data_IF_191854013635
#
_entry.id   IF_191854013635
#
_cell.length_a   1.000
_cell.length_b   1.000
_cell.length_c   1.000
_cell.angle_alpha   90.00
_cell.angle_beta   90.00
_cell.angle_gamma   90.00
#
_symmetry.space_group_name_H-M   'P 1'
#
loop_
_entity.id
_entity.type
_entity.pdbx_description
1 polymer ?
#
# COMPACT_ATOMS: atom_id res chain seq x y z
N UNK A 1 -3.58 -26.65 8.60
CA UNK A 1 -4.83 -26.23 9.24
C UNK A 1 -6.06 -27.10 9.50
N UNK A 2 -7.16 -27.21 8.40
CA UNK A 2 -8.28 -28.50 8.63
C UNK A 2 -7.65 -29.74 8.70
N UNK A 3 -6.62 -30.33 8.88
CA UNK A 3 -6.25 -31.24 8.99
C UNK A 3 -6.24 -30.96 11.05
N UNK A 4 -5.61 -30.38 11.42
CA UNK A 4 -5.20 -29.83 12.77
C UNK A 4 -6.70 -29.14 13.27
N UNK A 5 -7.52 -28.36 12.99
CA UNK A 5 -8.65 -28.73 13.26
C UNK A 5 -9.67 -29.65 13.35
N UNK A 6 -9.47 -30.56 12.71
CA UNK A 6 -10.05 -31.89 12.60
C UNK A 6 -10.01 -32.67 14.10
N UNK A 7 -8.26 -32.71 14.24
CA UNK A 7 -8.27 -33.25 14.98
C UNK A 7 -8.32 -32.51 16.32
N UNK A 8 -8.01 -31.14 16.51
CA UNK A 8 -8.73 -30.59 17.73
C UNK A 8 -10.04 -30.75 17.88
N UNK A 9 -10.76 -31.02 16.83
CA UNK A 9 -12.09 -31.25 17.05
C UNK A 9 -12.47 -32.80 17.42
N UNK A 10 -11.11 -33.72 17.53
CA UNK A 10 -11.71 -35.31 17.84
C UNK A 10 -11.90 -35.99 16.81
N UNK A 11 -11.76 -35.75 15.58
CA UNK A 11 -12.33 -35.86 14.14
C UNK A 11 -11.56 -37.25 14.32
N UNK A 12 -11.51 -38.74 14.06
CA UNK A 12 -10.62 -39.55 13.55
C UNK A 12 -10.35 -39.93 12.07
N UNK A 13 -11.71 -39.46 11.26
CA UNK A 13 -11.26 -39.63 10.30
C UNK A 13 -11.86 -38.42 9.47
N UNK A 14 -11.58 -37.90 8.08
CA UNK A 14 -11.78 -36.82 7.54
C UNK A 14 -11.91 -37.05 6.14
N UNK A 15 -13.05 -36.67 4.96
CA UNK A 15 -13.42 -37.25 3.81
C UNK A 15 -12.23 -36.52 3.44
N UNK A 16 -11.75 -36.72 1.99
CA UNK A 16 -10.36 -36.87 1.32
C UNK A 16 -11.10 -36.91 0.09
N UNK A 17 -10.29 -36.12 -1.34
CA UNK A 17 -10.40 -36.46 -2.32
C UNK A 17 -8.68 -36.36 -2.90
N UNK A 18 -8.19 -37.41 -2.99
CA UNK A 18 -7.14 -38.30 -3.82
C UNK A 18 -7.07 -37.81 -5.30
N UNK A 19 -5.94 -36.80 -5.09
CA UNK A 19 -5.99 -36.51 -7.25
C UNK A 19 -4.66 -36.83 -7.17
N UNK A 20 -4.07 -37.13 -8.48
CA UNK A 20 -2.78 -37.04 -9.04
C UNK A 20 -2.06 -35.97 -10.03
N UNK A 21 -1.66 -35.87 -9.02
CA UNK A 21 -1.05 -34.36 -9.76
C UNK A 21 0.44 -34.11 -9.62
N UNK A 22 0.84 -33.07 -10.67
CA UNK A 22 2.68 -32.97 -10.79
C UNK A 22 3.01 -31.84 -9.71
N UNK A 23 4.11 -31.84 -9.26
CA UNK A 23 4.15 -30.87 -8.55
C UNK A 23 3.57 -29.17 -9.05
N UNK A 24 3.77 -29.03 -10.13
CA UNK A 24 2.96 -27.62 -10.77
C UNK A 24 1.55 -27.62 -10.70
N UNK A 25 0.84 -28.91 -10.83
CA UNK A 25 -0.18 -28.62 -10.71
C UNK A 25 -1.44 -28.60 -9.19
N UNK A 26 -0.25 -29.60 -8.13
CA UNK A 26 -0.06 -29.14 -6.73
C UNK A 26 -0.19 -27.85 -6.39
N UNK A 27 0.95 -27.53 -6.83
CA UNK A 27 1.32 -25.84 -6.69
C UNK A 27 0.00 -24.93 -6.71
N UNK A 28 -0.58 -25.18 -8.20
CA UNK A 28 -1.49 -24.30 -8.09
C UNK A 28 -2.83 -24.32 -7.44
N UNK A 29 -3.67 -25.63 -7.27
CA UNK A 29 -4.48 -26.41 -6.76
C UNK A 29 -4.17 -25.79 -5.44
N UNK A 30 -2.96 -25.57 -4.76
CA UNK A 30 -2.82 -25.01 -3.02
C UNK A 30 -2.98 -23.44 -3.68
N UNK A 31 -2.46 -23.10 -4.30
CA UNK A 31 -2.63 -21.53 -4.17
C UNK A 31 -3.86 -21.07 -4.34
N UNK A 32 -4.33 -21.64 -5.46
CA UNK A 32 -6.09 -21.42 -5.91
C UNK A 32 -7.06 -21.50 -4.33
N UNK A 33 -6.67 -22.51 -3.66
CA UNK A 33 -7.73 -22.85 -2.23
C UNK A 33 -7.19 -21.68 -1.23
N UNK A 34 -5.69 -20.92 -1.47
CA UNK A 34 -5.58 -20.08 -0.31
C UNK A 34 -6.15 -18.83 -1.36
N UNK A 35 -6.58 -18.46 -2.55
CA UNK A 35 -6.60 -17.24 -2.66
C UNK A 35 -8.06 -17.09 -2.40
N UNK A 36 -8.67 -18.32 -2.60
CA UNK A 36 -10.40 -18.10 -2.02
C UNK A 36 -10.38 -17.50 -1.11
N UNK A 37 -9.92 -17.53 0.11
CA UNK A 37 -9.93 -16.81 1.83
C UNK A 37 -10.65 -15.44 1.41
N UNK A 38 -11.82 -15.11 2.50
CA UNK A 38 -12.24 -13.78 2.06
C UNK A 38 -11.07 -12.32 2.55
N UNK A 39 -10.34 -13.03 3.25
CA UNK A 39 -9.28 -12.03 3.68
C UNK A 39 -7.80 -12.67 3.90
N UNK A 40 -7.20 -12.08 2.46
CA UNK A 40 -5.75 -12.21 2.14
C UNK A 40 -4.86 -11.04 2.11
N UNK A 41 -3.72 -11.15 3.10
CA UNK A 41 -3.18 -9.46 2.67
C UNK A 41 -2.00 -9.73 1.56
N UNK A 42 -1.88 -8.67 1.45
CA UNK A 42 -0.77 -7.93 0.44
C UNK A 42 0.50 -8.92 -0.13
N UNK A 43 0.97 -9.31 1.22
CA UNK A 43 1.99 -10.17 1.12
C UNK A 43 1.71 -11.76 0.67
N UNK A 44 0.72 -12.10 1.05
CA UNK A 44 0.30 -13.32 0.84
C UNK A 44 -0.16 -13.39 -0.59
N UNK A 45 -0.96 -12.38 -1.41
CA UNK A 45 -1.21 -12.23 -2.81
C UNK A 45 0.14 -12.42 -3.50
N UNK A 46 1.06 -11.31 -2.92
CA UNK A 46 2.53 -11.38 -3.74
C UNK A 46 3.16 -13.16 -4.02
N UNK A 47 2.89 -13.31 -2.79
CA UNK A 47 3.84 -14.99 -2.99
C UNK A 47 2.79 -16.31 -3.48
N UNK A 48 1.55 -16.08 -3.28
CA UNK A 48 1.07 -16.61 -4.36
C UNK A 48 0.98 -16.42 -5.66
N UNK A 49 0.81 -15.27 -6.03
CA UNK A 49 0.96 -15.01 -7.56
C UNK A 49 2.16 -15.23 -8.03
N UNK A 50 3.10 -15.42 -7.35
CA UNK A 50 4.84 -15.45 -7.46
C UNK A 50 4.52 -16.98 -8.42
N UNK A 51 4.75 -17.95 -6.86
CA UNK A 51 4.18 -19.39 -7.12
C UNK A 51 3.34 -20.19 -8.66
N UNK A 52 2.09 -19.41 -8.69
CA UNK A 52 1.33 -19.59 -9.02
C UNK A 52 1.86 -19.03 -11.03
N UNK A 53 2.62 -17.92 -10.81
CA UNK A 53 3.35 -17.21 -12.20
C UNK A 53 4.25 -18.63 -13.03
N UNK A 54 5.28 -19.10 -11.80
CA UNK A 54 6.30 -19.87 -12.22
C UNK A 54 5.35 -21.18 -12.20
N UNK A 55 4.77 -21.80 -11.43
CA UNK A 55 4.44 -23.04 -12.08
C UNK A 55 3.82 -22.99 -13.67
N UNK A 56 2.87 -21.70 -13.93
CA UNK A 56 2.15 -21.72 -15.22
C UNK A 56 3.93 -21.76 -16.31
N UNK A 57 4.50 -20.76 -16.04
CA UNK A 57 5.89 -20.85 -16.79
C UNK A 57 6.36 -21.96 -17.26
N UNK A 58 6.71 -23.07 -16.43
CA UNK A 58 7.39 -24.31 -16.07
C UNK A 58 6.24 -25.46 -17.02
N UNK A 59 5.37 -24.83 -17.08
CA UNK A 59 4.49 -25.68 -18.31
C UNK A 59 4.15 -25.25 -19.97
N UNK A 60 5.03 -24.31 -19.86
CA UNK A 60 5.47 -23.21 -21.49
C UNK A 60 4.84 -22.21 -21.50
N UNK A 61 4.05 -21.50 -20.69
CA UNK A 61 3.41 -20.56 -20.94
C UNK A 61 4.40 -19.05 -20.37
N UNK A 62 4.61 -18.48 -20.80
CA UNK A 62 6.13 -17.57 -20.41
C UNK A 62 5.76 -16.21 -20.75
N UNK A 63 5.96 -15.29 -20.05
CA UNK A 63 6.08 -13.33 -20.06
C UNK A 63 4.90 -13.39 -19.12
N UNK A 64 4.44 -12.29 -20.22
CA UNK A 64 3.04 -11.77 -19.51
C UNK A 64 1.63 -12.60 -20.15
N UNK A 65 1.78 -13.51 -20.74
CA UNK A 65 0.78 -14.33 -20.78
C UNK A 65 0.32 -15.16 -19.51
N UNK A 66 1.66 -15.68 -18.85
CA UNK A 66 1.39 -16.42 -17.53
C UNK A 66 0.90 -15.46 -16.56
N UNK A 67 0.93 -14.27 -16.75
CA UNK A 67 0.44 -13.06 -15.70
C UNK A 67 -0.97 -13.61 -16.30
N UNK A 68 -1.43 -12.99 -17.39
CA UNK A 68 -2.72 -12.78 -17.51
C UNK A 68 -3.64 -14.35 -17.28
N UNK A 69 -3.43 -14.93 -17.71
CA UNK A 69 -3.90 -16.08 -17.56
C UNK A 69 -4.05 -16.30 -15.50
N UNK A 70 -3.06 -16.17 -15.23
CA UNK A 70 -3.41 -16.09 -13.50
C UNK A 70 -4.19 -14.85 -13.24
N UNK A 71 -4.26 -13.61 -13.56
CA UNK A 71 -5.48 -12.42 -13.19
C UNK A 71 -6.76 -13.29 -13.85
N UNK A 72 -6.49 -13.41 -14.99
CA UNK A 72 -8.10 -13.90 -15.57
C UNK A 72 -8.87 -14.71 -14.66
N UNK A 73 -8.16 -15.75 -14.01
CA UNK A 73 -8.12 -17.12 -13.00
C UNK A 73 -9.10 -16.08 -11.39
N UNK A 74 -7.97 -14.61 -11.48
CA UNK A 74 -8.65 -13.91 -10.52
C UNK A 74 -9.16 -13.05 -10.26
N UNK A 75 -10.06 -12.43 -11.80
CA UNK A 75 -10.80 -11.04 -11.63
C UNK A 75 -9.54 -10.41 -12.19
N UNK A 76 -8.63 -10.11 -12.08
CA UNK A 76 -7.57 -9.33 -12.16
C UNK A 76 -6.77 -9.45 -13.43
N UNK A 77 -6.06 -8.05 -14.06
CA UNK A 77 -5.58 -8.14 -15.16
C UNK A 77 -3.43 -8.46 -14.73
N UNK A 78 -3.32 -9.15 -15.99
CA UNK A 78 -1.94 -9.21 -16.18
C UNK A 78 -1.50 -7.93 -15.41
N UNK A 79 -1.17 -6.96 -15.49
CA UNK A 79 -0.74 -5.54 -14.86
C UNK A 79 -0.69 -5.84 -13.07
N UNK A 80 -1.90 -6.00 -13.09
CA UNK A 80 -1.97 -6.36 -11.73
C UNK A 80 -1.75 -7.36 -10.85
N UNK A 81 -1.47 -8.24 -11.40
CA UNK A 81 -0.63 -9.90 -10.79
C UNK A 81 0.68 -9.06 -10.51
N UNK A 82 1.69 -8.29 -12.19
CA UNK A 82 2.84 -8.10 -12.06
C UNK A 82 3.03 -7.22 -10.68
N UNK A 83 1.85 -6.46 -10.53
CA UNK A 83 2.13 -5.33 -9.33
C UNK A 83 2.24 -5.81 -8.24
N UNK A 84 1.53 -7.13 -7.67
CA UNK A 84 1.52 -7.98 -6.15
C UNK A 84 3.04 -8.59 -6.33
N UNK A 85 3.82 -9.51 -7.81
CA UNK A 85 4.31 -10.20 -7.56
C UNK A 85 5.80 -9.12 -7.53
N UNK A 86 5.99 -8.16 -7.61
CA UNK A 86 6.95 -7.02 -7.55
C UNK A 86 6.85 -6.50 -5.63
N UNK A 87 5.82 -6.97 -5.36
CA UNK A 87 5.81 -6.56 -3.63
C UNK A 87 6.23 -7.89 -2.82
N UNK A 88 7.13 -8.73 -3.40
CA UNK A 88 7.83 -9.74 -2.89
C UNK A 88 9.52 -9.63 -2.83
N UNK A 89 9.97 -8.25 -3.58
CA UNK A 89 11.28 -7.39 -3.60
C UNK A 89 11.40 -6.70 -2.57
N UNK A 90 10.40 -6.44 -1.79
CA UNK A 90 10.40 -5.27 -0.56
C UNK A 90 11.30 -6.18 0.70
N UNK A 91 12.04 -5.18 1.22
CA UNK A 91 12.39 -5.52 2.43
C UNK A 91 10.97 -5.94 3.45
N UNK A 92 11.29 -6.98 4.21
CA UNK A 92 10.00 -7.51 5.63
C UNK A 92 9.09 -7.11 6.02
N UNK A 93 9.99 -5.59 6.58
CA UNK A 93 9.33 -4.96 7.27
C UNK A 93 8.85 -3.65 6.61
N UNK A 94 8.94 -3.76 5.64
CA UNK A 94 8.19 -2.62 4.72
C UNK A 94 7.42 -3.27 4.35
N UNK A 95 6.63 -4.72 3.72
CA UNK A 95 5.94 -6.00 3.68
C UNK A 95 4.96 -5.43 4.82
N UNK A 96 5.36 -5.94 5.30
CA UNK A 96 4.72 -5.85 6.82
C UNK A 96 3.70 -4.64 6.73
N UNK A 97 4.47 -3.32 6.92
CA UNK A 97 4.14 -2.05 6.44
C UNK A 97 2.55 -2.20 5.67
N UNK A 98 2.89 -2.82 4.47
CA UNK A 98 1.81 -3.21 3.27
C UNK A 98 0.71 -3.38 3.56
N UNK A 99 0.98 -4.66 4.63
CA UNK A 99 -0.37 -5.67 5.21
C UNK A 99 -1.06 -4.76 6.04
N UNK A 100 -0.09 -4.71 7.20
CA UNK A 100 -1.05 -2.80 7.84
C UNK A 100 -1.60 -2.03 7.17
N UNK A 101 -1.59 -1.73 5.92
CA UNK A 101 -1.80 -0.29 5.14
C UNK A 101 -1.30 0.91 5.72
N UNK A 102 -0.44 0.74 6.23
CA UNK A 102 0.33 1.87 6.53
C UNK A 102 1.23 2.31 5.70
N UNK A 103 1.10 1.76 4.38
CA UNK A 103 1.94 1.86 3.11
C UNK A 103 1.08 1.54 1.74
N UNK A 104 0.44 2.73 1.15
CA UNK A 104 -0.48 1.93 -0.31
C UNK A 104 0.05 1.43 -1.05
N UNK A 105 -0.17 0.24 -1.44
CA UNK A 105 0.38 -0.71 -2.52
C UNK A 105 0.92 0.14 -3.61
N UNK A 106 0.57 1.32 -4.30
CA UNK A 106 1.24 1.38 -5.15
C UNK A 106 2.67 2.70 -5.06
N UNK A 107 2.89 3.22 -3.75
CA UNK A 107 3.67 3.61 -3.38
C UNK A 107 4.93 2.30 -2.88
N UNK A 108 4.51 1.57 -2.68
CA UNK A 108 5.36 -0.22 -2.30
C UNK A 108 6.06 -0.47 -3.67
N UNK A 109 4.80 -0.63 -4.58
CA UNK A 109 5.37 -0.98 -5.78
C UNK A 109 6.77 -0.02 -6.43
N UNK A 110 6.53 1.16 -6.21
CA UNK A 110 7.75 1.96 -6.59
C UNK A 110 8.78 1.68 -5.70
N UNK A 111 8.56 1.40 -4.47
CA UNK A 111 9.19 1.01 -3.24
C UNK A 111 10.55 -0.34 -3.38
N UNK A 112 10.11 -1.24 -4.16
CA UNK A 112 10.29 -2.40 -4.44
C UNK A 112 11.06 -2.69 -5.49
N UNK A 113 11.28 -1.27 -6.27
CA UNK A 113 12.01 -1.24 -7.61
C UNK A 113 13.32 -0.49 -7.02
N UNK A 114 13.84 -0.17 -6.32
CA UNK A 114 15.24 -0.03 -5.30
C UNK A 114 15.72 -0.42 -4.75
N UNK A 115 17.23 0.12 -4.88
CA UNK A 115 17.85 -1.33 -4.32
C UNK A 115 18.06 -0.96 -2.93
N UNK A 116 18.14 -2.27 -1.90
CA UNK A 116 18.06 -2.63 -0.35
C UNK A 116 18.65 -1.45 0.11
N UNK A 117 19.65 -1.23 -0.23
CA UNK A 117 20.34 -0.10 0.74
C UNK A 117 19.32 1.65 0.32
N UNK A 118 18.35 1.35 -0.77
CA UNK A 118 17.38 3.46 -0.67
C UNK A 118 16.28 2.03 -0.11
N UNK A 119 15.52 1.18 0.38
CA UNK A 119 15.05 0.33 1.00
C UNK A 119 14.85 0.46 2.49
N UNK A 120 16.43 0.52 2.91
CA UNK A 120 16.97 0.75 4.27
C UNK A 120 16.47 2.06 4.79
N UNK A 121 17.29 3.04 4.04
CA UNK A 121 17.02 4.73 4.01
C UNK A 121 15.40 5.18 4.23
N UNK A 122 14.44 4.18 3.35
CA UNK A 122 12.79 4.59 3.19
C UNK A 122 12.32 4.19 4.96
N UNK A 123 12.86 2.90 5.02
CA UNK A 123 12.48 2.45 6.44
C UNK A 123 12.89 3.16 7.15
N UNK A 124 13.78 3.36 7.45
CA UNK A 124 14.35 4.37 8.77
C UNK A 124 13.81 5.80 8.36
N UNK A 125 13.10 6.29 7.57
CA UNK A 125 12.17 7.88 7.44
C UNK A 125 11.17 7.47 7.61
N UNK A 126 10.44 5.92 7.90
CA UNK A 126 8.66 5.44 8.43
C UNK A 126 9.17 5.23 10.37
N UNK A 127 10.24 5.03 9.71
CA UNK A 127 10.58 3.97 11.49
C UNK A 127 10.42 5.68 12.62
N UNK A 128 11.19 6.36 11.74
CA UNK A 128 11.32 8.07 12.34
C UNK A 128 9.96 9.08 12.50
N UNK A 129 8.72 8.17 11.81
CA UNK A 129 7.25 9.21 11.67
C UNK A 129 7.31 9.95 10.47
N UNK A 130 7.87 9.65 9.43
CA UNK A 130 7.95 10.82 8.39
C UNK A 130 7.33 10.02 7.12
N UNK A 131 6.71 10.71 6.58
CA UNK A 131 5.20 10.13 5.44
C UNK A 131 6.41 10.51 4.08
N UNK A 132 7.07 9.40 3.28
CA UNK A 132 7.33 9.27 2.24
C UNK A 132 5.96 9.46 0.81
N UNK A 133 6.24 10.04 -0.01
CA UNK A 133 5.36 10.27 -1.37
C UNK A 133 5.83 9.69 -2.24
N UNK A 134 5.02 9.26 -3.29
CA UNK A 134 5.54 8.51 -4.49
C UNK A 134 6.31 9.25 -5.68
N UNK A 135 6.42 10.72 -5.25
CA UNK A 135 6.95 11.82 -5.83
C UNK A 135 8.81 11.48 -5.05
N UNK A 136 9.02 11.31 -4.33
CA UNK A 136 9.97 10.79 -3.39
C UNK A 136 10.83 9.85 -3.59
N UNK A 137 10.44 8.74 -4.05
CA UNK A 137 10.67 7.58 -4.43
C UNK A 137 11.22 7.35 -5.75
N UNK A 138 10.35 7.95 -6.29
CA UNK A 138 10.71 8.31 -8.16
C UNK A 138 12.12 9.08 -8.15
N UNK A 139 12.48 10.58 -7.38
CA UNK A 139 13.47 10.98 -7.22
C UNK A 139 14.44 10.19 -6.79
N UNK A 140 14.37 9.47 -5.89
CA UNK A 140 15.48 8.43 -5.18
C UNK A 140 15.75 7.66 -6.57
N UNK A 141 14.70 6.93 -6.69
CA UNK A 141 15.18 5.93 -8.27
C UNK A 141 16.23 6.94 -9.21
N UNK A 142 15.38 7.72 -9.64
CA UNK A 142 16.29 8.85 -10.42
C UNK A 142 17.85 9.43 -10.54
N UNK A 143 18.14 8.42 -8.91
CA UNK A 143 19.48 8.88 -8.29
C UNK A 143 19.95 10.71 -7.64
N UNK A 144 18.89 11.07 -7.40
CA UNK A 144 18.53 12.39 -6.18
C UNK A 144 19.09 11.50 -4.63
N UNK A 145 19.98 12.40 -4.11
CA UNK A 145 20.16 11.69 -2.65
C UNK A 145 18.74 11.93 -2.38
N UNK A 146 18.56 10.77 -1.32
CA UNK A 146 17.81 10.31 -0.16
C UNK A 146 17.20 11.49 0.46
N UNK A 147 18.38 11.85 1.36
CA UNK A 147 18.56 12.37 2.32
C UNK A 147 17.75 13.80 1.62
N UNK A 148 17.95 14.51 1.15
CA UNK A 148 18.15 16.14 0.08
C UNK A 148 16.84 16.26 -0.13
N UNK A 149 15.89 14.84 -0.57
CA UNK A 149 14.91 14.83 -1.04
C UNK A 149 13.72 14.84 -0.21
N UNK A 150 13.71 14.26 0.87
CA UNK A 150 12.66 13.99 2.33
C UNK A 150 12.95 15.28 2.69
N UNK A 151 14.32 15.89 3.77
CA UNK A 151 13.83 17.11 4.41
C UNK A 151 13.59 17.90 3.89
N UNK A 152 13.97 18.21 2.36
CA UNK A 152 13.56 19.35 1.30
C UNK A 152 11.42 19.35 1.21
N UNK A 153 10.97 18.23 0.99
CA UNK A 153 9.74 18.39 1.43
C UNK A 153 9.15 18.70 2.73
N UNK A 154 9.74 18.37 3.83
CA UNK A 154 9.51 18.75 5.36
C UNK A 154 9.32 20.50 5.05
N UNK A 155 10.65 21.00 4.60
CA UNK A 155 10.26 22.62 4.81
C UNK A 155 9.42 22.80 3.85
N UNK A 156 9.17 22.34 2.99
CA UNK A 156 7.71 22.97 2.04
C UNK A 156 5.88 22.48 2.59
N UNK A 157 6.20 21.57 3.58
CA UNK A 157 5.00 20.87 4.69
C UNK A 157 4.40 22.09 6.17
N UNK A 158 6.07 22.69 6.03
CA UNK A 158 5.97 23.31 7.15
C UNK A 158 5.65 24.32 6.74
N UNK A 159 6.38 25.31 5.51
CA UNK A 159 5.76 26.48 5.00
C UNK A 159 3.73 26.13 4.55
N UNK A 160 3.47 24.88 3.92
CA UNK A 160 2.02 25.10 3.64
C UNK A 160 0.94 24.25 4.28
N UNK A 161 0.66 24.55 5.57
CA UNK A 161 -0.24 23.87 6.25
C UNK A 161 -1.09 24.25 6.60
N UNK A 162 -2.04 24.18 4.95
CA UNK A 162 -3.30 24.50 4.72
C UNK A 162 -4.06 24.29 6.08
N UNK A 163 -4.51 25.53 6.85
CA UNK A 163 -5.55 24.78 7.89
C UNK A 163 -6.92 25.24 6.92
N UNK A 164 -7.47 24.18 6.50
CA UNK A 164 -8.83 23.97 5.84
C UNK A 164 -10.24 23.74 6.99
N UNK A 165 -10.45 24.81 6.84
CA UNK A 165 -12.12 24.82 7.92
C UNK A 165 -13.42 24.08 7.08
N UNK A 166 -14.05 23.34 7.03
CA UNK A 166 -15.28 22.93 6.30
C UNK A 166 -16.30 23.67 6.30
N UNK A 167 -17.15 24.00 5.10
CA UNK A 167 -18.00 25.23 5.22
C UNK A 167 -18.79 24.48 5.88
N UNK A 168 -19.60 23.55 6.07
CA UNK A 168 -20.30 23.05 7.32
C UNK A 168 -20.33 23.79 8.87
N UNK A 169 -18.62 23.73 9.51
CA UNK A 169 -18.63 24.28 10.49
C UNK A 169 -18.74 25.96 10.29
N UNK A 170 -17.73 26.72 9.39
CA UNK A 170 -18.50 28.19 8.90
C UNK A 170 -19.69 28.53 8.27
N UNK A 171 -20.39 27.56 8.49
CA UNK A 171 -22.06 28.24 8.12
C UNK A 171 -22.45 28.22 9.77
N UNK A 172 -21.89 27.70 11.01
CA UNK A 172 -22.59 28.28 12.53
C UNK A 172 -21.92 29.72 12.87
N UNK A 173 -21.40 30.48 11.74
CA UNK A 173 -20.57 31.76 12.04
C UNK A 173 -20.93 32.43 11.18
N UNK A 174 -21.72 32.38 9.86
CA UNK A 174 -21.37 33.03 9.08
C UNK A 174 -23.20 33.04 8.58
N UNK A 175 -23.87 34.19 8.10
CA UNK A 175 -25.16 33.98 7.32
C UNK A 175 -24.76 33.34 5.51
N UNK A 176 -25.99 32.49 5.28
CA UNK A 176 -25.85 31.82 4.13
C UNK A 176 -25.52 32.79 2.96
N UNK A 177 -25.98 34.37 2.80
CA UNK A 177 -26.08 35.26 1.59
C UNK A 177 -23.96 35.55 1.81
N UNK A 178 -23.55 34.82 2.42
CA UNK A 178 -21.77 35.03 2.56
C UNK A 178 -21.08 34.55 1.64
N UNK A 179 -19.93 35.36 0.69
CA UNK A 179 -19.47 34.36 -0.26
C UNK A 179 -18.33 34.67 0.26
N UNK A 180 -17.50 33.50 -0.63
CA UNK A 180 -15.97 32.51 0.30
C UNK A 180 -15.10 34.05 0.33
N UNK A 181 -15.10 35.10 -0.28
CA UNK A 181 -14.05 36.03 -0.06
C UNK A 181 -14.44 36.86 0.74
N UNK A 182 -15.65 37.19 1.05
CA UNK A 182 -16.03 37.83 2.24
C UNK A 182 -15.92 37.44 3.60
N UNK A 183 -16.19 35.73 3.78
CA UNK A 183 -15.59 34.94 5.13
C UNK A 183 -14.19 34.54 5.05
N UNK A 184 -13.73 34.80 4.13
CA UNK A 184 -11.74 34.87 4.03
C UNK A 184 -11.25 36.17 4.00
N UNK A 185 -11.94 37.27 4.34
CA UNK A 185 -11.55 38.86 4.83
C UNK A 185 -12.11 38.99 6.54
N UNK A 186 -13.22 38.54 6.39
CA UNK A 186 -13.69 38.70 7.97
C UNK A 186 -12.66 37.97 8.87
N UNK A 187 -12.36 36.83 8.71
CA UNK A 187 -11.21 35.57 9.24
C UNK A 187 -9.86 36.25 9.46
N UNK A 188 -9.35 36.95 8.51
CA UNK A 188 -8.08 37.54 8.37
C UNK A 188 -8.10 38.87 9.20
N UNK A 189 -9.29 39.51 9.49
CA UNK A 189 -9.59 40.64 10.51
C UNK A 189 -9.79 40.24 11.82
N UNK A 190 -9.88 39.26 11.77
CA UNK A 190 -10.14 38.25 12.95
C UNK A 190 -8.77 37.93 13.58
N UNK A 191 -8.19 37.54 12.95
CA UNK A 191 -6.66 36.91 13.21
C UNK A 191 -5.80 38.26 13.33
N UNK A 192 -6.06 39.61 12.58
CA UNK A 192 -5.14 40.42 12.73
C UNK A 192 -5.28 40.87 13.99
N UNK A 193 -6.50 41.13 14.41
CA UNK A 193 -6.87 41.84 15.65
C UNK A 193 -6.52 40.96 17.12
N UNK A 194 -6.77 39.53 16.60
CA UNK A 194 -5.99 38.50 17.72
C UNK A 194 -4.63 38.43 18.39
N UNK A 195 -3.74 38.57 17.16
CA UNK A 195 -2.52 39.00 17.02
C UNK A 195 -1.98 40.65 17.52
N UNK A 196 -2.52 41.23 17.23
CA UNK A 196 -2.24 42.82 17.65
C UNK A 196 -2.81 43.05 19.17
N UNK A 197 -3.89 41.88 19.75
CA UNK A 197 -4.34 41.71 21.41
C UNK A 197 -2.99 41.56 21.83
N UNK A 198 -2.09 41.00 21.52
CA UNK A 198 -0.77 40.42 22.13
C UNK A 198 -1.04 38.98 23.03
N UNK A 199 -1.68 37.92 22.06
CA UNK A 199 -1.23 36.48 22.38
C UNK A 199 -0.89 35.77 21.70
N UNK A 200 0.34 36.05 22.20
CA UNK A 200 1.32 34.93 21.42
C UNK A 200 0.99 33.36 22.76
N UNK A 201 1.21 32.87 21.51
CA UNK A 201 1.46 30.58 22.18
C UNK A 201 2.62 30.70 22.55
#
# INVERSE_FOLDING_TARGET
RRKEAALWAGLTEVPVIIRELDDDQATIAMVDSNLQREKILPSEKAYAFQMKVEAIQHKGIKGEESREVVGEANGLSGRQVSRYIKLTNLLPELLEMVDEKKIAIKLAVEIAELSESEQQEILDYFNLGYKVSLEQVKAIKNKEKSTDIIERSEEKTQQSAKVTISRKKLKQYFPENYTKAEMENIIYQLLEKWKSDGYDI
#
